data_IF_210396234809
#
_entry.id   IF_210396234809
#
_cell.length_a   1.000
_cell.length_b   1.000
_cell.length_c   1.000
_cell.angle_alpha   90.00
_cell.angle_beta   90.00
_cell.angle_gamma   90.00
#
_symmetry.space_group_name_H-M   'P 1'
#
loop_
_entity.id
_entity.type
_entity.pdbx_description
1 polymer ?
#
# COMPACT_ATOMS: atom_id res chain seq x y z
N UNK A 1 -0.04 16.10 21.59
CA UNK A 1 -1.48 15.18 21.60
C UNK A 1 -0.46 13.64 21.81
N UNK A 2 -0.60 12.83 22.48
CA UNK A 2 -0.09 11.86 22.53
C UNK A 2 -0.30 10.83 21.31
N UNK A 3 0.91 10.60 20.44
CA UNK A 3 0.80 10.05 19.25
C UNK A 3 0.66 7.99 20.10
N UNK A 4 -0.76 7.85 19.10
CA UNK A 4 -1.41 6.68 19.00
C UNK A 4 -1.28 5.61 18.36
N UNK A 5 -1.63 4.37 18.36
CA UNK A 5 -1.73 3.97 16.71
C UNK A 5 -3.95 3.59 17.15
N UNK A 6 -4.57 3.34 15.98
CA UNK A 6 -5.52 2.94 15.71
C UNK A 6 -6.19 1.78 16.98
N UNK A 7 -7.36 2.22 17.45
CA UNK A 7 -7.63 0.90 18.36
C UNK A 7 -8.17 -0.42 17.87
N UNK A 8 -8.16 -1.14 18.55
CA UNK A 8 -9.24 -2.90 18.16
C UNK A 8 -10.26 -2.38 17.56
N UNK A 9 -11.00 -1.51 17.75
CA UNK A 9 -12.53 -1.67 17.32
C UNK A 9 -12.40 -0.43 15.56
N UNK A 10 -11.65 -0.06 15.71
CA UNK A 10 -11.15 0.47 14.01
C UNK A 10 -10.97 -0.21 13.34
N UNK A 11 -12.23 0.06 12.32
CA UNK A 11 -12.52 -0.68 11.30
C UNK A 11 -11.62 -0.38 10.13
N UNK A 12 -11.39 -1.18 8.94
CA UNK A 12 -10.47 -1.20 7.66
C UNK A 12 -10.14 0.18 6.98
N UNK A 13 -11.99 0.66 6.95
CA UNK A 13 -11.83 1.75 6.17
C UNK A 13 -11.59 3.31 7.13
N UNK A 14 -11.47 2.79 8.54
CA UNK A 14 -11.16 4.19 9.31
C UNK A 14 -9.78 3.84 9.62
N UNK A 15 -9.17 2.58 9.37
CA UNK A 15 -8.33 2.50 9.77
C UNK A 15 -6.80 2.99 9.02
N UNK A 16 -5.77 3.38 9.42
CA UNK A 16 -4.35 3.98 9.10
C UNK A 16 -3.54 4.74 10.06
N UNK A 17 -2.12 4.37 9.66
CA UNK A 17 -1.22 4.94 10.40
C UNK A 17 -0.39 6.01 9.64
N UNK A 18 -0.84 7.31 10.28
CA UNK A 18 0.08 8.09 9.39
C UNK A 18 1.26 8.06 9.33
N UNK A 19 1.70 8.55 8.09
CA UNK A 19 3.19 8.27 7.92
C UNK A 19 4.89 8.95 8.60
N UNK A 20 4.15 9.98 9.27
CA UNK A 20 4.76 10.46 10.48
C UNK A 20 4.74 9.81 11.72
N UNK A 21 4.21 8.57 11.52
CA UNK A 21 3.83 7.80 12.95
C UNK A 21 4.67 6.51 12.78
N UNK A 22 6.20 7.07 12.40
CA UNK A 22 7.11 5.79 12.35
C UNK A 22 7.97 5.36 13.46
N UNK A 23 7.37 5.39 14.81
CA UNK A 23 8.44 5.27 15.95
C UNK A 23 7.72 3.69 16.37
N UNK A 24 6.92 3.69 15.94
CA UNK A 24 6.11 2.13 16.42
C UNK A 24 6.60 1.43 15.36
N UNK A 25 7.37 0.15 16.73
CA UNK A 25 7.00 -1.17 15.99
C UNK A 25 6.60 -1.35 14.38
N UNK A 26 7.15 -2.42 13.65
CA UNK A 26 6.22 -3.30 12.23
C UNK A 26 5.19 -3.78 12.97
N UNK A 27 5.60 -4.85 14.19
CA UNK A 27 4.60 -5.62 14.97
C UNK A 27 3.18 -4.69 15.54
N UNK A 28 3.57 -3.61 16.33
CA UNK A 28 3.02 -2.62 17.20
C UNK A 28 1.73 -2.51 15.64
N UNK A 29 1.74 -2.14 14.81
CA UNK A 29 1.09 -1.15 13.79
C UNK A 29 0.83 -1.87 13.27
N UNK A 30 0.85 -3.91 12.81
CA UNK A 30 0.36 -5.28 12.17
C UNK A 30 -0.82 -5.54 13.51
N UNK A 31 -0.25 -5.54 14.75
CA UNK A 31 -1.43 -5.88 15.73
C UNK A 31 -2.18 -4.56 15.69
N UNK A 32 -2.52 -3.51 15.12
CA UNK A 32 -3.41 -2.70 15.29
C UNK A 32 -4.46 -2.38 14.14
N UNK A 33 -3.85 -3.57 13.04
CA UNK A 33 -4.29 -3.37 11.91
C UNK A 33 -5.19 -5.21 11.72
N UNK A 34 -6.39 -4.43 12.04
CA UNK A 34 -7.45 -6.03 12.72
C UNK A 34 -7.19 -7.29 11.94
N UNK A 35 -6.94 -8.27 12.84
CA UNK A 35 -7.50 -9.63 12.38
C UNK A 35 -8.44 -10.46 12.32
N UNK A 36 -9.54 -9.46 12.32
CA UNK A 36 -10.79 -10.43 11.98
C UNK A 36 -12.31 -9.27 12.44
N UNK A 37 -12.69 -9.58 11.57
CA UNK A 37 -14.43 -8.92 11.47
C UNK A 37 -14.68 -8.11 10.13
N UNK A 38 -14.29 -8.02 9.03
CA UNK A 38 -14.61 -7.40 7.99
C UNK A 38 -15.96 -8.80 7.33
N UNK A 39 -17.58 -7.82 7.69
CA UNK A 39 -18.41 -8.49 6.82
C UNK A 39 -17.74 -8.75 5.37
N UNK A 40 -18.32 -10.20 4.96
CA UNK A 40 -17.92 -10.67 3.58
C UNK A 40 -17.98 -9.65 2.17
N UNK A 41 -18.60 -8.11 2.37
CA UNK A 41 -18.69 -7.75 1.67
C UNK A 41 -17.61 -6.49 1.34
N UNK A 42 -16.87 -6.03 2.15
CA UNK A 42 -15.78 -4.98 2.63
C UNK A 42 -14.64 -5.18 3.27
N UNK A 43 -14.10 -6.31 2.45
CA UNK A 43 -12.87 -6.35 2.71
C UNK A 43 -12.14 -5.90 1.56
N UNK A 44 -10.83 -5.49 2.20
CA UNK A 44 -9.71 -4.58 1.32
C UNK A 44 -9.70 -5.32 -0.22
N UNK A 45 -9.21 -4.33 -0.98
CA UNK A 45 -9.21 -4.87 -2.81
C UNK A 45 -7.86 -5.92 -2.68
N UNK A 46 -6.73 -5.96 -2.01
CA UNK A 46 -5.52 -7.29 -2.31
C UNK A 46 -6.47 -8.75 -2.11
N UNK A 47 -7.29 -8.40 -1.01
CA UNK A 47 -7.79 -9.91 -0.68
C UNK A 47 -9.08 -10.16 -1.36
N UNK A 48 -9.84 -9.18 -1.75
CA UNK A 48 -10.71 -9.68 -3.30
C UNK A 48 -10.22 -10.22 -3.97
N UNK A 49 -9.05 -9.60 -4.78
CA UNK A 49 -8.27 -10.08 -5.64
C UNK A 49 -7.27 -11.74 -5.63
N UNK A 50 -7.12 -11.52 -4.22
CA UNK A 50 -6.43 -13.06 -4.00
C UNK A 50 -7.66 -14.23 -4.09
N UNK A 51 -8.70 -13.74 -3.33
CA UNK A 51 -9.77 -14.29 -3.10
C UNK A 51 -10.61 -15.18 -4.16
N UNK A 52 -10.61 -14.12 -5.52
CA UNK A 52 -11.25 -14.75 -6.61
C UNK A 52 -10.41 -15.11 -7.57
N UNK A 53 -10.66 -16.24 -8.18
CA UNK A 53 -10.34 -17.25 -9.14
C UNK A 53 -9.84 -16.83 -10.70
N UNK A 54 -11.01 -15.39 -10.64
CA UNK A 54 -11.21 -14.85 -12.24
C UNK A 54 -9.99 -14.23 -12.65
N UNK A 55 -8.84 -13.92 -11.68
CA UNK A 55 -8.73 -12.83 -11.51
C UNK A 55 -6.74 -13.61 -11.73
N UNK A 56 -6.42 -14.26 -12.64
CA UNK A 56 -5.26 -14.68 -12.78
C UNK A 56 -4.34 -13.93 -12.96
N UNK A 57 -3.84 -12.56 -12.29
CA UNK A 57 -2.88 -11.99 -12.16
C UNK A 57 -1.50 -12.04 -11.99
N UNK A 58 -0.66 -12.20 -12.70
CA UNK A 58 0.47 -12.16 -12.69
C UNK A 58 0.84 -11.45 -11.54
N UNK A 59 1.48 -10.73 -10.98
CA UNK A 59 1.40 -9.97 -9.99
C UNK A 59 1.23 -10.36 -8.63
N UNK A 60 -0.43 -11.01 -8.09
CA UNK A 60 -0.99 -11.66 -7.29
C UNK A 60 0.36 -13.04 -6.93
N UNK A 61 1.16 -13.55 -7.48
CA UNK A 61 1.83 -14.61 -7.61
C UNK A 61 2.93 -14.34 -6.52
N UNK A 62 3.19 -12.63 -7.16
CA UNK A 62 4.63 -12.11 -5.93
C UNK A 62 3.72 -11.64 -4.36
N UNK A 63 2.29 -12.39 -4.50
CA UNK A 63 1.80 -12.24 -3.19
C UNK A 63 0.86 -13.81 -2.82
N UNK A 64 1.81 -14.72 -3.01
CA UNK A 64 0.93 -16.09 -2.60
C UNK A 64 0.24 -16.25 -1.55
N UNK A 65 -0.82 -15.84 -1.34
CA UNK A 65 -2.40 -16.53 -0.44
C UNK A 65 -2.28 -15.83 1.28
N UNK A 66 -1.54 -16.11 1.87
CA UNK A 66 -1.22 -15.76 3.60
C UNK A 66 -0.61 -15.66 3.85
N UNK A 67 0.96 -15.77 3.58
CA UNK A 67 2.24 -15.55 4.21
C UNK A 67 2.23 -13.65 3.38
N UNK A 68 2.01 -13.70 1.97
CA UNK A 68 1.87 -12.49 1.04
C UNK A 68 1.09 -11.36 1.85
N UNK A 69 -0.44 -12.23 2.31
CA UNK A 69 -1.11 -10.65 2.94
C UNK A 69 -0.50 -10.15 3.92
N UNK A 70 0.30 -10.96 4.68
CA UNK A 70 1.11 -10.45 6.30
C UNK A 70 1.84 -8.98 5.24
N UNK A 71 2.90 -9.36 4.24
CA UNK A 71 3.90 -8.97 3.82
C UNK A 71 3.44 -7.54 3.17
N UNK A 72 1.81 -7.76 2.36
CA UNK A 72 1.25 -6.62 2.03
C UNK A 72 0.94 -5.51 2.67
N UNK A 73 0.51 -5.85 4.36
CA UNK A 73 0.28 -5.48 5.39
C UNK A 73 1.30 -4.71 6.12
N UNK A 74 2.91 -5.03 5.84
CA UNK A 74 3.99 -4.91 5.87
C UNK A 74 4.21 -3.64 5.03
N UNK A 75 3.93 -3.40 3.71
CA UNK A 75 4.07 -2.85 3.08
C UNK A 75 3.42 -1.24 3.36
N UNK A 76 2.05 -1.29 3.88
CA UNK A 76 0.90 -0.85 3.90
C UNK A 76 1.56 0.45 5.34
N UNK A 77 2.12 -1.03 5.84
CA UNK A 77 2.78 0.36 7.34
C UNK A 77 3.78 0.78 7.19
N UNK A 78 4.74 0.59 6.49
CA UNK A 78 6.12 1.40 5.77
C UNK A 78 5.94 2.67 5.10
N UNK A 79 4.66 2.23 3.86
CA UNK A 79 4.55 3.35 3.05
C UNK A 79 3.11 4.32 4.03
N UNK A 80 3.15 4.01 5.18
CA UNK A 80 1.85 4.84 5.80
C UNK A 80 0.78 4.89 5.15
N UNK A 81 -0.11 3.88 4.18
CA UNK A 81 -1.62 3.93 3.47
C UNK A 81 -2.02 2.66 4.55
N UNK A 82 -3.50 3.56 4.51
CA UNK A 82 -4.75 2.66 4.94
C UNK A 82 -4.79 1.65 4.21
N UNK A 83 -6.32 0.87 3.99
CA UNK A 83 -7.04 -0.17 3.44
C UNK A 83 -8.17 0.74 1.93
N UNK A 84 -7.98 1.93 2.05
CA UNK A 84 -9.07 2.30 1.00
C UNK A 84 -8.64 1.76 -0.23
N UNK A 85 -9.42 2.27 -1.48
CA UNK A 85 -9.25 2.06 -2.77
C UNK A 85 -7.80 3.14 -3.25
N UNK A 86 -7.89 3.82 -3.06
CA UNK A 86 -6.41 4.81 -3.26
C UNK A 86 -5.28 4.99 -3.04
N UNK A 87 -5.43 4.41 -1.43
CA UNK A 87 -4.32 3.73 -0.53
C UNK A 87 -3.85 2.12 -0.98
N UNK A 88 -4.28 1.72 -1.58
CA UNK A 88 -4.40 0.36 -2.29
C UNK A 88 -3.66 0.58 -3.71
N UNK A 89 -4.07 1.55 -4.13
CA UNK A 89 -3.24 1.70 -5.46
C UNK A 89 -2.32 2.45 -5.23
N UNK A 90 -1.98 2.96 -4.00
CA UNK A 90 -0.36 3.17 -3.97
C UNK A 90 0.29 2.08 -3.63
N UNK A 91 -0.08 1.39 -2.51
CA UNK A 91 0.60 0.52 -2.37
C UNK A 91 1.25 -0.52 -3.39
N UNK A 92 -0.01 -0.83 -3.78
CA UNK A 92 0.71 -2.08 -5.04
C UNK A 92 1.11 -1.03 -5.99
N UNK A 93 1.03 0.47 -6.94
CA UNK A 93 2.04 0.93 -7.16
C UNK A 93 3.32 0.94 -7.24
N UNK A 94 3.64 1.34 -6.01
CA UNK A 94 5.05 1.76 -5.51
C UNK A 94 5.52 0.66 -5.55
N UNK A 95 4.83 -0.32 -4.85
CA UNK A 95 5.36 -1.88 -4.92
C UNK A 95 6.17 -2.14 -6.10
N UNK A 96 5.22 -2.29 -7.08
CA UNK A 96 5.75 -2.60 -8.51
C UNK A 96 6.79 -2.04 -9.50
N UNK A 97 6.41 -0.41 -8.64
CA UNK A 97 7.63 0.61 -9.35
C UNK A 97 9.11 0.00 -8.81
N UNK A 98 9.04 0.00 -7.23
CA UNK A 98 10.30 -0.85 -6.95
C UNK A 98 11.09 -2.00 -7.37
N UNK A 99 9.98 -2.92 -8.85
CA UNK A 99 10.35 -3.95 -8.97
C UNK A 99 11.45 -4.14 -10.27
N UNK A 100 11.28 -3.33 -11.08
CA UNK A 100 11.14 -3.07 -12.19
C UNK A 100 12.27 -1.76 -12.67
N UNK A 101 13.29 -1.91 -12.57
CA UNK A 101 14.03 -0.45 -13.23
C UNK A 101 14.78 -1.29 -14.95
N UNK A 102 13.94 -1.86 -15.66
CA UNK A 102 14.20 -2.07 -17.10
C UNK A 102 13.07 -2.25 -17.86
N UNK A 103 13.04 -1.66 -18.97
CA UNK A 103 12.56 -0.94 -20.33
C UNK A 103 11.09 -1.91 -20.16
N UNK A 104 9.66 -1.07 -20.53
CA UNK A 104 8.52 -1.39 -20.94
C UNK A 104 7.47 -0.67 -20.14
N UNK A 105 7.72 -0.24 -19.45
CA UNK A 105 6.88 -0.17 -18.35
C UNK A 105 5.23 0.41 -18.40
N UNK A 106 5.01 1.36 -18.94
CA UNK A 106 4.15 2.25 -19.73
C UNK A 106 3.40 1.18 -20.10
N UNK A 107 3.13 0.14 -20.86
CA UNK A 107 2.90 -0.31 -22.46
C UNK A 107 2.08 -1.71 -21.65
N UNK A 108 3.18 -2.34 -20.81
CA UNK A 108 2.73 -3.28 -19.72
C UNK A 108 1.40 -3.01 -18.49
N UNK A 109 1.85 -1.30 -17.99
CA UNK A 109 1.14 -1.00 -16.80
C UNK A 109 0.02 -0.43 -17.88
N UNK A 110 -0.05 0.02 -18.28
CA UNK A 110 -1.46 1.08 -18.84
C UNK A 110 -2.49 -0.78 -19.72
N UNK A 111 -1.85 -1.25 -20.31
CA UNK A 111 -3.39 -2.61 -20.29
C UNK A 111 -3.10 -3.39 -19.24
N UNK A 112 -2.50 -3.73 -18.14
CA UNK A 112 -2.80 -3.70 -17.02
C UNK A 112 -4.28 -3.00 -16.50
N UNK A 113 -3.52 -1.80 -16.10
CA UNK A 113 -4.42 -1.51 -15.35
C UNK A 113 -5.77 -1.60 -15.95
N UNK A 114 -5.80 -0.90 -17.46
CA UNK A 114 -7.33 -1.19 -18.46
C UNK A 114 -7.73 -2.80 -18.42
N UNK A 115 -7.20 -3.49 -18.03
CA UNK A 115 -7.77 -4.85 -17.81
C UNK A 115 -7.96 -5.35 -16.48
N UNK A 116 -7.65 -4.59 -15.42
CA UNK A 116 -7.62 -5.47 -14.20
C UNK A 116 -8.37 -4.54 -13.35
N UNK A 117 -7.55 -3.48 -13.47
CA UNK A 117 -8.40 -2.33 -12.36
C UNK A 117 -9.70 -1.72 -12.69
N UNK A 118 -10.08 -2.18 -14.06
CA UNK A 118 -11.40 -1.43 -14.71
C UNK A 118 -12.60 -3.00 -14.52
N UNK A 119 -12.44 -4.21 -14.39
CA UNK A 119 -13.52 -5.00 -14.02
C UNK A 119 -14.41 -5.33 -13.08
N UNK A 120 -15.56 -4.98 -12.86
CA UNK A 120 -16.46 -5.30 -11.86
C UNK A 120 -16.21 -4.27 -10.47
N UNK A 121 -17.16 -4.65 -9.53
CA UNK A 121 -17.18 -3.45 -8.65
C UNK A 121 -16.11 -3.07 -7.63
N UNK A 122 -14.94 -3.58 -8.14
CA UNK A 122 -13.75 -3.43 -7.62
C UNK A 122 -12.43 -2.21 -7.91
N UNK A 123 -13.52 -1.41 -8.68
CA UNK A 123 -12.96 -1.03 -10.07
C UNK A 123 -12.25 0.37 -9.39
N UNK A 124 -10.99 0.88 -9.54
CA UNK A 124 -10.32 2.07 -8.81
C UNK A 124 -10.55 3.73 -10.24
N UNK A 125 -11.56 4.36 -9.91
CA UNK A 125 -11.79 5.59 -10.13
C UNK A 125 -10.74 6.48 -10.82
N UNK A 126 -11.09 7.15 -11.71
CA UNK A 126 -9.72 7.54 -12.49
C UNK A 126 -8.62 8.59 -11.26
N UNK A 127 -9.12 8.86 -10.76
CA UNK A 127 -8.21 9.41 -9.20
C UNK A 127 -7.35 8.61 -8.58
N UNK A 128 -8.07 7.05 -8.51
CA UNK A 128 -7.28 5.92 -7.88
C UNK A 128 -6.00 5.62 -8.89
N UNK A 129 -6.31 5.35 -10.31
CA UNK A 129 -5.52 5.06 -11.40
C UNK A 129 -4.40 6.00 -11.73
N UNK A 130 -4.67 7.65 -11.40
CA UNK A 130 -3.82 8.22 -11.09
C UNK A 130 -2.80 8.18 -10.32
N UNK A 131 -3.04 8.65 -8.64
CA UNK A 131 -2.42 7.87 -7.27
C UNK A 131 -1.95 6.44 -7.84
N UNK A 132 -2.18 5.14 -8.80
CA UNK A 132 -1.37 4.08 -9.11
C UNK A 132 -0.40 4.17 -9.93
N UNK A 133 -0.44 5.18 -10.68
CA UNK A 133 -0.23 5.88 -11.71
C UNK A 133 1.98 6.37 -10.93
N UNK A 134 1.33 7.43 -9.95
CA UNK A 134 2.36 8.24 -9.16
C UNK A 134 2.69 7.27 -8.64
N UNK A 135 2.41 6.54 -8.11
CA UNK A 135 3.36 5.60 -7.51
C UNK A 135 4.17 4.75 -7.68
N UNK A 136 3.46 4.07 -9.15
CA UNK A 136 4.15 3.08 -9.93
C UNK A 136 5.96 4.26 -10.31
N UNK A 137 5.39 5.45 -11.07
CA UNK A 137 6.91 6.34 -10.86
C UNK A 137 7.61 6.53 -9.80
N UNK A 138 7.41 6.67 -8.92
CA UNK A 138 8.33 7.37 -7.30
C UNK A 138 8.46 5.90 -6.92
N UNK A 139 7.96 4.57 -7.02
CA UNK A 139 8.67 3.10 -7.14
C UNK A 139 10.36 3.10 -7.74
N UNK A 140 9.53 3.47 -8.95
CA UNK A 140 10.87 3.15 -10.03
C UNK A 140 11.77 3.94 -9.96
N UNK A 141 11.68 5.73 -9.33
CA UNK A 141 12.78 6.32 -9.62
C UNK A 141 13.30 6.10 -7.66
N UNK A 142 13.10 5.40 -6.78
CA UNK A 142 13.36 5.20 -5.39
C UNK A 142 14.38 4.42 -5.41
N UNK A 143 15.52 4.73 -4.85
CA UNK A 143 16.78 3.50 -5.05
C UNK A 143 16.70 2.72 -3.68
N UNK A 144 15.13 2.45 -3.08
CA UNK A 144 14.58 1.25 -2.52
C UNK A 144 14.81 0.01 -2.45
N UNK A 145 15.00 -1.24 -1.84
CA UNK A 145 15.28 -2.58 -1.73
C UNK A 145 13.69 -2.73 -2.77
N UNK A 146 13.39 -3.61 -3.84
CA UNK A 146 12.06 -4.23 -3.88
C UNK A 146 11.42 -4.81 -2.77
N UNK A 147 10.23 -4.05 -2.90
CA UNK A 147 9.79 -4.31 -1.70
C UNK A 147 8.44 -6.05 -1.52
N UNK A 148 8.75 -6.37 -1.78
CA UNK A 148 7.80 -7.59 -2.71
C UNK A 148 8.93 -9.09 -2.13
N UNK A 149 10.30 -8.54 -2.22
CA UNK A 149 11.37 -9.15 -2.22
C UNK A 149 12.29 -9.60 -0.51
N UNK A 150 11.68 -8.22 0.51
CA UNK A 150 11.44 -8.63 1.48
C UNK A 150 11.02 -9.73 2.64
N UNK A 151 11.81 -10.19 3.00
CA UNK A 151 11.56 -11.05 4.68
C UNK A 151 10.84 -10.20 5.48
N UNK A 152 9.83 -9.41 5.64
CA UNK A 152 9.23 -8.96 6.94
C UNK A 152 9.03 -9.32 8.15
N UNK A 153 9.59 -10.99 8.56
CA UNK A 153 9.50 -11.58 9.50
C UNK A 153 10.53 -11.14 10.44
N UNK A 154 11.90 -11.11 9.73
CA UNK A 154 13.02 -9.97 10.51
C UNK A 154 12.65 -8.98 11.27
N UNK A 155 12.06 -8.04 10.69
CA UNK A 155 11.54 -6.64 10.96
C UNK A 155 10.46 -6.22 11.94
N UNK A 156 9.84 -7.20 12.30
CA UNK A 156 8.32 -6.97 12.88
C UNK A 156 8.67 -6.42 14.05
N UNK A 157 9.84 -6.89 15.01
CA UNK A 157 9.73 -6.30 16.11
C UNK A 157 10.98 -4.27 16.18
N UNK A 158 11.42 -4.01 15.01
CA UNK A 158 11.70 -2.58 14.74
C UNK A 158 11.17 -1.56 14.68
N UNK A 159 11.20 -0.28 14.88
CA UNK A 159 10.51 0.54 14.63
C UNK A 159 10.37 1.24 13.00
N UNK A 160 9.34 1.23 12.32
CA UNK A 160 9.28 1.42 11.07
C UNK A 160 10.53 2.58 10.30
N UNK A 161 10.59 3.37 11.24
CA UNK A 161 11.78 4.34 10.64
C UNK A 161 13.14 3.82 10.47
N UNK A 162 13.75 2.86 11.11
CA UNK A 162 14.80 2.29 10.94
C UNK A 162 14.91 1.43 9.93
N UNK A 163 13.91 0.73 9.54
CA UNK A 163 12.95 -0.05 8.32
C UNK A 163 13.01 0.61 7.40
N UNK A 164 12.54 1.57 7.03
CA UNK A 164 12.40 2.80 5.80
C UNK A 164 13.82 3.05 5.69
N UNK A 165 14.62 3.66 6.46
CA UNK A 165 16.26 3.76 6.47
C UNK A 165 17.03 2.55 6.07
N UNK A 166 16.86 1.47 6.36
CA UNK A 166 17.76 -0.04 5.81
C UNK A 166 17.44 -0.79 4.74
N UNK A 167 15.77 -0.13 4.14
CA UNK A 167 15.64 -0.03 3.05
C UNK A 167 15.54 0.57 1.68
N UNK A 168 16.37 2.03 1.89
CA UNK A 168 16.18 2.89 1.48
C UNK A 168 15.17 3.52 0.76
N UNK A 169 13.95 3.36 1.74
CA UNK A 169 12.93 4.44 1.59
C UNK A 169 12.87 5.94 1.79
N UNK A 170 12.79 6.33 0.58
CA UNK A 170 13.22 7.71 0.29
C UNK A 170 12.21 8.63 1.16
N UNK A 171 11.93 9.04 2.96
CA UNK A 171 10.96 9.56 3.17
C UNK A 171 10.39 11.03 2.29
N UNK A 172 11.54 11.71 2.29
CA UNK A 172 11.20 13.24 2.33
C UNK A 172 10.40 12.65 0.27
N UNK A 173 10.80 11.83 -0.07
CA UNK A 173 10.40 11.81 -1.39
C UNK A 173 8.88 11.33 -1.39
N UNK A 174 8.29 10.31 -0.91
CA UNK A 174 7.25 10.62 -0.25
C UNK A 174 6.22 11.44 0.78
N UNK A 175 6.47 12.04 1.37
CA UNK A 175 6.26 12.88 1.60
C UNK A 175 5.72 14.00 1.23
N UNK A 176 6.64 14.47 -0.17
CA UNK A 176 6.55 15.42 -1.26
C UNK A 176 5.03 15.28 -1.93
N UNK A 177 5.28 13.74 -2.37
CA UNK A 177 3.98 13.13 -2.87
C UNK A 177 2.74 13.14 -2.11
N UNK A 178 2.88 13.17 -1.31
CA UNK A 178 1.40 13.00 -0.15
C UNK A 178 1.01 14.41 -0.12
N UNK A 179 1.81 15.19 0.08
CA UNK A 179 1.36 16.90 0.21
C UNK A 179 1.18 16.90 -1.28
N UNK A 180 0.98 16.57 -2.23
CA UNK A 180 0.98 16.95 -3.62
C UNK A 180 -0.73 16.33 -3.94
N UNK A 181 -0.64 15.19 -3.03
CA UNK A 181 -2.17 14.19 -3.48
C UNK A 181 -3.31 14.88 -2.35
N UNK A 182 -2.38 14.92 -1.71
CA UNK A 182 -3.64 16.10 -0.38
C UNK A 182 -4.52 17.12 -0.88
N UNK A 183 -3.28 17.66 -1.87
CA UNK A 183 -3.61 19.00 -2.38
C UNK A 183 -4.70 18.78 -3.60
N UNK A 184 -4.52 17.78 -4.09
CA UNK A 184 -4.68 16.91 -5.43
C UNK A 184 -6.26 16.35 -4.95
N UNK A 185 -6.39 16.32 -4.11
CA UNK A 185 -7.90 15.38 -3.62
C UNK A 185 -8.86 15.46 -2.73
N UNK A 186 -9.07 16.60 -2.16
CA UNK A 186 -9.71 17.59 -1.31
C UNK A 186 -10.44 16.50 -0.50
N UNK A 187 -11.55 15.68 -1.30
CA UNK A 187 -12.54 15.04 -0.62
C UNK A 187 -12.20 13.79 -0.39
N UNK A 188 -10.92 13.10 -0.52
CA UNK A 188 -10.41 11.53 -0.67
C UNK A 188 -10.28 11.69 1.38
N UNK A 189 -10.85 10.54 1.80
CA UNK A 189 -10.19 10.49 3.13
C UNK A 189 -8.92 10.08 3.53
N UNK A 190 -8.55 9.03 2.37
CA UNK A 190 -7.62 8.58 1.96
C UNK A 190 -5.86 9.46 2.15
N UNK A 191 -6.23 10.77 1.40
CA UNK A 191 -5.34 11.56 0.53
C UNK A 191 -5.36 12.80 1.99
N UNK A 192 -6.38 12.86 3.08
CA UNK A 192 -6.17 14.10 3.79
C UNK A 192 -5.47 13.35 5.07
N UNK A 193 -5.49 12.42 5.02
CA UNK A 193 -4.93 11.53 6.40
C UNK A 193 -3.38 11.26 6.46
N UNK A 194 -3.07 11.74 5.46
CA UNK A 194 -1.47 10.54 4.97
C UNK A 194 -0.13 11.38 5.89
N UNK A 195 -0.41 12.51 6.48
CA UNK A 195 0.88 12.86 7.20
C UNK A 195 0.51 13.08 8.92
#
# INVERSE_FOLDING_TARGET
MKISLPDNNTGWRDWHVPFSHDQFTLEDILASAMHQQAAQDDVPLIVQLIENPKFDVPWITLFNGAVNLTDHDCIHALLGRGFLPKDEAFVIGFTMGSTNRTNTLEQKLYTWASKYLYPGPYKFSDEDAQVFKDAVHLGYVSDCTPLNTIDFSKYLSKPVNMIRDELGIETDLIESYFRIEKRRYLKSKASQRLL
#
